data_IF_647763524125
#
_entry.id   IF_647763524125
#
_cell.length_a   1.000
_cell.length_b   1.000
_cell.length_c   1.000
_cell.angle_alpha   90.00
_cell.angle_beta   90.00
_cell.angle_gamma   90.00
#
_symmetry.space_group_name_H-M   'P 1'
#
loop_
_entity.id
_entity.type
_entity.pdbx_description
1 polymer ?
#
# COMPACT_ATOMS: atom_id res chain seq x y z
N UNK A 1 -0.36 10.18 -25.90
CA UNK A 1 -0.78 9.80 -24.73
C UNK A 1 0.30 10.03 -23.51
N UNK A 2 0.57 10.44 -22.53
CA UNK A 2 1.94 11.76 -22.31
C UNK A 2 3.23 10.75 -22.11
N UNK A 3 4.45 10.64 -22.28
CA UNK A 3 5.73 9.78 -22.00
C UNK A 3 6.05 10.71 -21.00
N UNK A 4 5.59 11.12 -19.86
CA UNK A 4 5.75 12.11 -18.78
C UNK A 4 5.46 11.73 -17.43
N UNK A 5 4.53 10.53 -17.65
CA UNK A 5 4.08 9.67 -16.09
C UNK A 5 5.15 8.60 -15.94
N UNK A 6 5.98 8.83 -14.67
CA UNK A 6 6.90 8.39 -14.08
C UNK A 6 5.77 6.92 -13.94
N UNK A 7 6.57 6.04 -13.34
CA UNK A 7 6.10 3.99 -13.22
C UNK A 7 4.57 4.15 -11.92
N UNK A 8 4.74 5.42 -11.44
CA UNK A 8 3.94 5.00 -10.05
C UNK A 8 2.45 5.66 -10.56
N UNK A 9 1.21 5.18 -9.69
CA UNK A 9 0.30 5.06 -9.73
C UNK A 9 0.10 6.25 -9.01
N UNK A 10 -1.27 7.15 -8.87
CA UNK A 10 -1.96 7.90 -7.95
C UNK A 10 -3.14 7.59 -7.50
N UNK A 11 -2.80 6.96 -6.35
CA UNK A 11 -4.36 6.43 -5.07
C UNK A 11 -5.63 6.57 -5.16
N UNK A 12 -5.80 8.19 -6.00
CA UNK A 12 -6.96 8.25 -6.06
C UNK A 12 -7.55 7.78 -7.47
N UNK A 13 -7.09 6.98 -8.52
CA UNK A 13 -7.64 6.35 -9.40
C UNK A 13 -6.92 4.83 -9.08
N UNK A 14 -7.53 4.04 -7.89
CA UNK A 14 -7.56 2.74 -7.74
C UNK A 14 -7.72 1.86 -9.42
N UNK A 15 -6.90 1.35 -9.67
CA UNK A 15 -6.45 0.46 -10.63
C UNK A 15 -6.58 -1.33 -9.65
N UNK A 16 -7.95 -1.77 -10.52
CA UNK A 16 -8.52 -2.88 -9.51
C UNK A 16 -7.32 -4.26 -10.25
N UNK A 17 -6.54 -3.92 -11.00
CA UNK A 17 -6.04 -4.95 -12.25
C UNK A 17 -4.21 -4.97 -11.85
N UNK A 18 -4.28 -3.50 -10.55
CA UNK A 18 -2.84 -3.45 -10.69
C UNK A 18 -1.78 -4.34 -9.57
N UNK A 19 -1.42 -5.23 -10.02
CA UNK A 19 -0.86 -6.37 -9.52
C UNK A 19 0.50 -5.78 -8.07
N UNK A 20 0.91 -4.73 -8.68
CA UNK A 20 2.49 -4.19 -7.68
C UNK A 20 1.66 -3.02 -6.94
N UNK A 21 0.33 -2.91 -6.98
CA UNK A 21 -0.25 -1.86 -6.57
C UNK A 21 0.78 -0.72 -5.21
N UNK A 22 1.39 -1.64 -4.29
CA UNK A 22 2.31 -1.18 -2.73
C UNK A 22 2.91 -0.53 -3.32
N UNK A 23 4.17 -0.88 -4.65
CA UNK A 23 5.16 0.12 -4.92
C UNK A 23 4.64 0.50 -5.79
N UNK A 24 3.58 0.89 -6.73
CA UNK A 24 3.15 1.96 -7.47
C UNK A 24 2.76 3.13 -6.91
N UNK A 25 1.74 3.02 -5.84
CA UNK A 25 1.45 3.75 -4.77
C UNK A 25 2.32 4.77 -3.97
N UNK A 26 2.79 3.35 -2.87
CA UNK A 26 3.08 4.14 -1.71
C UNK A 26 4.87 4.49 -2.07
N UNK A 27 5.40 3.32 -2.83
CA UNK A 27 6.75 3.42 -2.98
C UNK A 27 7.80 3.18 -1.62
N UNK A 28 8.94 3.72 -1.10
CA UNK A 28 9.42 3.20 -0.36
C UNK A 28 8.53 3.98 1.14
N UNK A 29 7.60 4.38 0.96
CA UNK A 29 7.02 4.76 1.80
C UNK A 29 5.91 3.24 2.46
N UNK A 30 5.41 2.67 1.70
CA UNK A 30 5.03 1.01 2.03
C UNK A 30 5.27 0.52 3.37
N UNK A 31 7.08 0.12 3.50
CA UNK A 31 6.81 -0.41 4.70
C UNK A 31 7.05 0.51 6.40
N UNK A 32 6.89 1.89 5.71
CA UNK A 32 6.78 2.95 7.26
C UNK A 32 4.93 2.97 7.19
N UNK A 33 4.07 2.85 6.50
CA UNK A 33 2.74 2.62 6.52
C UNK A 33 1.91 1.49 7.19
N UNK A 34 2.53 0.34 6.24
CA UNK A 34 3.11 -1.12 7.65
C UNK A 34 3.11 -1.03 8.79
N UNK A 35 4.01 -0.16 9.24
CA UNK A 35 4.09 -0.05 10.63
C UNK A 35 3.16 0.80 11.55
N UNK A 36 2.55 1.71 10.72
CA UNK A 36 1.56 2.61 11.15
C UNK A 36 -0.01 1.65 10.84
N UNK A 37 0.10 0.79 10.25
CA UNK A 37 -1.20 -0.09 10.02
C UNK A 37 -1.11 -1.19 11.21
N UNK A 38 0.14 -1.60 11.65
CA UNK A 38 0.35 -2.71 12.50
C UNK A 38 -0.19 -1.69 14.04
N UNK A 39 0.00 -0.72 14.33
CA UNK A 39 0.15 0.28 15.50
C UNK A 39 -1.23 0.82 15.87
N UNK A 40 -2.45 0.94 14.92
CA UNK A 40 -3.42 1.57 15.05
C UNK A 40 -4.52 0.59 14.25
N UNK A 41 -4.37 -0.26 13.50
CA UNK A 41 -5.04 -1.30 13.03
C UNK A 41 -4.61 -2.68 13.07
N UNK A 42 -4.16 -3.57 14.08
CA UNK A 42 -3.42 -4.96 14.24
C UNK A 42 -4.81 -6.01 13.40
N UNK A 43 -5.96 -6.02 13.58
CA UNK A 43 -6.82 -6.69 13.44
C UNK A 43 -7.65 -6.15 12.46
N UNK A 44 -7.37 -5.36 11.32
CA UNK A 44 -7.33 -4.99 10.05
C UNK A 44 -8.82 -4.79 9.81
N UNK A 45 -9.18 -4.04 10.72
CA UNK A 45 -11.04 -3.67 10.99
C UNK A 45 -11.07 -2.91 9.71
N UNK A 46 -9.95 -1.87 9.51
CA UNK A 46 -10.05 -1.12 7.57
C UNK A 46 -9.29 -1.83 6.69
N UNK A 47 -10.15 -3.20 5.99
CA UNK A 47 -9.49 -3.82 5.16
C UNK A 47 -10.26 -3.39 3.65
N UNK A 48 -9.23 -3.80 2.89
CA UNK A 48 -9.86 -3.74 1.40
C UNK A 48 -9.23 -4.51 0.10
N UNK A 49 -9.60 -4.43 -1.17
CA UNK A 49 -8.37 -5.40 -1.82
C UNK A 49 -7.36 -5.26 -2.20
N UNK A 50 -6.96 -3.64 -1.79
CA UNK A 50 -5.40 -2.92 -1.99
C UNK A 50 -5.42 -1.97 -0.87
N UNK A 51 -6.03 -2.73 0.15
CA UNK A 51 -5.15 -1.80 1.77
C UNK A 51 -4.24 -2.35 2.22
N UNK A 52 -3.45 -1.12 2.78
CA UNK A 52 -1.97 -1.56 3.37
C UNK A 52 -2.32 -2.47 4.55
N UNK A 53 -1.46 -3.36 4.29
CA UNK A 53 -1.59 -4.61 5.35
C UNK A 53 -0.60 -4.27 6.38
N UNK A 54 -0.46 -4.63 7.72
CA UNK A 54 0.42 -4.58 8.67
C UNK A 54 1.78 -5.14 8.49
N UNK A 55 2.65 -4.92 9.11
CA UNK A 55 3.57 -5.36 8.93
C UNK A 55 3.93 -6.90 10.07
N UNK A 56 4.44 -7.85 9.39
CA UNK A 56 4.45 -9.14 10.53
C UNK A 56 4.96 -8.70 11.92
N UNK A 57 4.57 -8.88 12.97
CA UNK A 57 5.03 -8.83 14.06
C UNK A 57 6.79 -9.97 13.92
N UNK A 58 7.71 -9.51 14.73
CA UNK A 58 8.55 -10.32 14.52
C UNK A 58 8.34 -11.59 15.33
N UNK A 59 9.19 -12.32 15.17
CA UNK A 59 8.95 -13.86 16.19
C UNK A 59 8.99 -14.02 17.00
N UNK A 60 8.49 -14.67 17.91
CA UNK A 60 8.70 -14.03 19.92
C UNK A 60 10.25 -14.46 20.08
#
# INVERSE_FOLDING_TARGET
>A
MQPHLGTGGYTNGMDPELTDWPAAYHGENNPRMQHVKATYDPEQLFTFPQAVTPATPPAP
#
